data_IF_503729210072
#
_entry.id   IF_503729210072
#
_cell.length_a   1.000
_cell.length_b   1.000
_cell.length_c   1.000
_cell.angle_alpha   90.00
_cell.angle_beta   90.00
_cell.angle_gamma   90.00
#
_symmetry.space_group_name_H-M   'P 1'
#
loop_
_entity.id
_entity.type
_entity.pdbx_description
1 polymer ?
#
# COMPACT_ATOMS: atom_id res chain seq x y z
N UNK A 1 14.82 8.97 -21.45
CA UNK A 1 14.17 6.79 -21.58
C UNK A 1 13.32 7.06 -22.16
N UNK A 2 11.95 7.45 -21.07
CA UNK A 2 10.88 7.22 -22.26
C UNK A 2 11.23 7.64 -23.80
N UNK A 3 11.08 8.38 -23.78
CA UNK A 3 11.39 8.65 -25.72
C UNK A 3 12.13 7.69 -26.16
N UNK A 4 13.18 7.46 -25.63
CA UNK A 4 14.01 5.99 -26.41
C UNK A 4 13.57 4.89 -26.70
N UNK A 5 11.90 4.33 -26.06
CA UNK A 5 11.10 3.33 -25.80
C UNK A 5 10.35 2.60 -27.41
N UNK A 6 10.76 2.06 -28.23
CA UNK A 6 9.75 1.12 -28.72
C UNK A 6 7.90 1.29 -28.62
N UNK A 7 7.49 1.12 -29.61
CA UNK A 7 5.87 1.40 -29.17
C UNK A 7 5.47 0.13 -28.85
N UNK A 8 6.38 -0.88 -28.69
CA UNK A 8 5.65 -2.00 -28.33
C UNK A 8 5.98 -1.84 -26.72
N UNK A 9 7.35 -1.58 -26.31
CA UNK A 9 7.67 -1.40 -25.18
C UNK A 9 6.56 -0.03 -23.81
N UNK A 10 6.20 0.68 -25.35
CA UNK A 10 5.13 1.25 -24.32
C UNK A 10 3.99 0.78 -24.58
N UNK A 11 3.43 0.18 -25.43
CA UNK A 11 1.86 -0.47 -24.94
C UNK A 11 1.95 -1.72 -24.17
N UNK A 12 2.87 -1.93 -24.05
CA UNK A 12 3.33 -3.34 -22.52
C UNK A 12 2.97 -2.33 -21.12
N UNK A 13 3.93 -1.43 -21.38
CA UNK A 13 3.75 -0.07 -20.07
C UNK A 13 2.75 0.06 -19.56
N UNK A 14 2.18 0.49 -20.64
CA UNK A 14 0.41 0.90 -20.45
C UNK A 14 -0.33 -0.23 -20.31
N UNK A 15 -0.03 -1.28 -20.16
CA UNK A 15 -1.13 -2.68 -19.78
C UNK A 15 -0.83 -2.95 -18.67
N UNK A 16 0.43 -2.73 -18.18
CA UNK A 16 0.78 -3.07 -16.92
C UNK A 16 0.18 -1.84 -15.93
N UNK A 17 0.61 -0.84 -16.47
CA UNK A 17 -0.22 0.25 -15.47
C UNK A 17 -1.78 0.21 -15.94
N UNK A 18 -2.45 -0.30 -16.18
CA UNK A 18 -3.80 -0.82 -16.45
C UNK A 18 -4.26 -1.74 -15.55
N UNK A 19 -3.09 -2.92 -15.42
CA UNK A 19 -3.46 -3.91 -14.13
C UNK A 19 -2.58 -3.40 -12.87
N UNK A 20 -2.06 -1.85 -12.78
CA UNK A 20 -2.10 -1.71 -11.48
C UNK A 20 -3.13 -0.61 -10.96
N UNK A 21 -4.12 -0.53 -11.65
CA UNK A 21 -5.34 0.06 -10.88
C UNK A 21 -6.03 -1.13 -10.50
N UNK A 22 -5.98 -2.19 -10.91
CA UNK A 22 -6.77 -3.61 -10.16
C UNK A 22 -5.99 -3.90 -8.91
N UNK A 23 -4.66 -3.45 -8.56
CA UNK A 23 -4.18 -3.60 -7.63
C UNK A 23 -4.36 -2.43 -6.38
N UNK A 24 -4.64 -1.19 -6.93
CA UNK A 24 -5.22 0.25 -6.00
C UNK A 24 -6.26 -0.54 -5.27
N UNK A 25 -6.78 -1.59 -5.35
CA UNK A 25 -8.53 -1.52 -4.42
C UNK A 25 -7.71 -2.67 -4.06
N UNK A 26 -7.71 -3.76 -4.09
CA UNK A 26 -7.11 -5.15 -3.49
C UNK A 26 -5.79 -4.71 -2.26
N UNK A 27 -5.08 -4.32 -2.73
CA UNK A 27 -3.58 -4.18 -1.45
C UNK A 27 -4.65 -3.45 -0.54
N UNK A 28 -4.73 -2.38 -0.72
CA UNK A 28 -5.35 -1.18 0.84
C UNK A 28 -6.24 -1.74 1.19
N UNK A 29 -7.54 -2.41 0.53
CA UNK A 29 -8.33 -2.96 1.81
C UNK A 29 -7.94 -3.62 2.15
N UNK A 30 -7.35 -5.44 1.67
CA UNK A 30 -6.61 -6.23 2.43
C UNK A 30 -5.73 -5.59 3.60
N UNK A 31 -4.76 -4.58 3.60
CA UNK A 31 -4.13 -4.26 4.74
C UNK A 31 -4.98 -3.97 6.13
N UNK A 32 -6.31 -2.99 5.68
CA UNK A 32 -6.70 -2.11 6.19
C UNK A 32 -7.43 -3.35 6.71
N UNK A 33 -8.02 -4.49 6.46
CA UNK A 33 -9.10 -5.56 7.04
C UNK A 33 -8.10 -6.39 7.84
N UNK A 34 -6.82 -6.52 7.65
CA UNK A 34 -5.63 -7.84 8.33
C UNK A 34 -5.75 -6.61 9.74
N UNK A 35 -5.27 -5.61 9.38
CA UNK A 35 -5.05 -4.32 10.09
C UNK A 35 -6.08 -4.27 11.79
N UNK A 36 -7.35 -4.07 10.89
CA UNK A 36 -8.95 -3.93 11.80
C UNK A 36 -8.66 -5.11 12.67
N UNK A 37 -8.92 -6.67 11.87
CA UNK A 37 -8.88 -7.71 12.32
C UNK A 37 -8.35 -8.17 13.50
N UNK A 38 -7.15 -7.77 13.09
CA UNK A 38 -5.69 -7.85 14.10
C UNK A 38 -6.29 -7.00 15.76
N UNK A 39 -6.40 -5.64 15.50
CA UNK A 39 -6.41 -5.06 16.11
C UNK A 39 -7.50 -5.49 17.46
N UNK A 40 -9.28 -6.01 16.84
CA UNK A 40 -10.05 -6.92 17.21
C UNK A 40 -9.69 -7.53 18.10
N UNK A 41 -8.88 -8.17 17.51
CA UNK A 41 -8.47 -9.63 18.27
C UNK A 41 -7.33 -9.31 19.40
N UNK A 42 -6.55 -8.62 19.77
CA UNK A 42 -5.76 -8.16 20.37
C UNK A 42 -6.45 -7.36 21.52
N UNK A 43 -7.30 -6.51 21.08
CA UNK A 43 -8.54 -5.59 22.18
C UNK A 43 -7.57 -4.38 22.98
N UNK A 44 -8.39 -3.63 23.42
CA UNK A 44 -7.17 -2.46 24.55
C UNK A 44 -6.59 -1.31 23.57
N UNK A 45 -5.59 -1.18 23.62
CA UNK A 45 -4.65 0.05 22.86
C UNK A 45 -4.87 -0.80 21.24
N UNK A 46 -5.18 -1.68 20.90
CA UNK A 46 -4.56 -2.55 19.33
C UNK A 46 -5.84 -1.72 19.05
N UNK A 47 -7.08 -2.30 19.78
CA UNK A 47 -8.36 -2.03 18.97
C UNK A 47 -8.39 -0.89 18.09
N UNK A 48 -8.21 0.24 18.55
CA UNK A 48 -7.65 2.07 17.53
C UNK A 48 -6.81 1.74 17.04
N UNK A 49 -5.43 0.98 17.50
CA UNK A 49 -4.38 1.51 16.90
C UNK A 49 -4.72 0.63 15.58
N UNK A 50 -5.35 -0.87 15.05
CA UNK A 50 -5.84 -1.56 14.05
C UNK A 50 -6.77 -0.42 13.01
N UNK A 51 -7.87 0.34 13.95
CA UNK A 51 -8.63 1.03 13.18
C UNK A 51 -8.28 2.18 12.08
N UNK A 52 -7.41 2.85 13.21
CA UNK A 52 -6.48 3.79 12.63
C UNK A 52 -5.22 3.74 11.25
N UNK A 53 -4.47 2.31 11.57
CA UNK A 53 -3.40 1.91 10.65
C UNK A 53 -4.51 1.51 9.41
N UNK A 54 -6.03 0.90 9.66
CA UNK A 54 -6.91 0.82 8.27
C UNK A 54 -7.41 1.98 7.84
N UNK A 55 -7.37 2.80 8.20
CA UNK A 55 -7.76 4.40 7.28
C UNK A 55 -6.82 4.67 6.98
N UNK A 56 -5.29 4.65 7.44
CA UNK A 56 -4.47 5.18 6.79
C UNK A 56 -3.52 4.44 5.67
N UNK A 57 -4.19 3.32 5.74
CA UNK A 57 -3.67 2.20 4.17
C UNK A 57 -4.40 2.53 3.50
N UNK A 58 -5.84 2.80 3.64
CA UNK A 58 -6.87 3.78 2.37
C UNK A 58 -6.72 4.79 1.92
N UNK A 59 -5.84 5.67 2.46
CA UNK A 59 -5.41 6.79 1.55
C UNK A 59 -4.01 6.59 0.70
N UNK A 60 -3.35 5.19 0.92
CA UNK A 60 -2.44 5.15 -0.10
C UNK A 60 -3.06 4.93 -1.59
N UNK A 61 -4.40 4.45 -1.48
CA UNK A 61 -5.05 3.99 -2.82
C UNK A 61 -5.49 5.21 -3.62
N UNK A 62 -5.76 6.72 -3.33
CA UNK A 62 -5.89 7.63 -3.97
C UNK A 62 -4.46 8.18 -4.37
N UNK A 63 -3.47 8.23 -3.74
CA UNK A 63 -2.07 8.60 -3.91
C UNK A 63 -1.37 7.81 -5.25
N UNK A 64 -1.93 6.33 -5.30
CA UNK A 64 -1.43 5.23 -6.06
C UNK A 64 -2.21 5.54 -7.22
N UNK A 65 -3.28 6.16 -7.39
CA UNK A 65 -4.25 6.34 -8.52
C UNK A 65 -3.88 7.74 -9.38
N UNK A 66 -3.47 8.44 -8.51
CA UNK A 66 -2.39 10.09 -8.82
C UNK A 66 -0.88 9.47 -9.64
N UNK A 67 -0.60 8.84 -8.90
CA UNK A 67 0.55 8.19 -9.46
C UNK A 67 0.95 7.73 -10.65
N UNK A 68 -0.38 7.15 -10.65
CA UNK A 68 -0.31 5.93 -11.94
C UNK A 68 -0.79 6.67 -13.23
N UNK A 69 -1.85 7.54 -12.74
CA UNK A 69 -2.12 8.68 -13.36
C UNK A 69 -1.32 9.51 -14.30
N UNK A 70 -0.23 9.89 -13.44
CA UNK A 70 1.19 10.72 -14.04
C UNK A 70 1.89 10.28 -14.92
N UNK A 71 1.99 8.53 -14.53
CA UNK A 71 2.58 8.08 -15.16
C UNK A 71 2.48 7.60 -16.78
N UNK A 72 1.21 7.31 -16.54
CA UNK A 72 0.33 7.51 -17.83
C UNK A 72 0.44 8.60 -19.05
N UNK A 73 0.15 9.76 -18.37
CA UNK A 73 0.55 10.89 -18.79
C UNK A 73 1.89 10.89 -19.54
N UNK A 74 3.07 10.50 -19.00
CA UNK A 74 4.32 10.52 -19.47
C UNK A 74 4.35 9.32 -20.48
N UNK A 75 3.79 8.13 -20.80
CA UNK A 75 3.95 7.43 -21.51
C UNK A 75 3.03 7.61 -22.93
N UNK A 76 2.21 8.53 -22.57
CA UNK A 76 1.45 8.83 -24.00
C UNK A 76 1.99 10.15 -24.55
N UNK A 77 2.17 10.95 -23.76
CA UNK A 77 2.66 12.61 -24.06
C UNK A 77 4.51 13.04 -24.31
N UNK A 78 4.93 12.28 -23.87
CA UNK A 78 6.56 11.80 -23.50
C UNK A 78 6.65 12.74 -21.96
N UNK A 79 8.16 12.52 -21.94
CA UNK A 79 8.14 12.55 -20.24
C UNK A 79 8.46 14.36 -19.91
N UNK A 80 7.69 15.16 -19.59
CA UNK A 80 7.44 16.19 -18.33
C UNK A 80 7.78 15.88 -17.37
N UNK A 81 8.49 17.12 -16.67
CA UNK A 81 9.35 17.28 -15.39
C UNK A 81 8.01 17.59 -14.51
N UNK A 82 7.27 18.30 -14.58
CA UNK A 82 5.83 18.22 -13.65
C UNK A 82 5.29 16.67 -13.61
N UNK A 83 4.97 16.09 -14.60
CA UNK A 83 3.62 14.64 -14.24
C UNK A 83 5.43 13.88 -13.67
N UNK A 84 6.48 13.54 -13.93
CA UNK A 84 7.37 12.95 -12.86
C UNK A 84 7.69 13.26 -11.95
N UNK A 85 7.61 14.68 -11.07
CA UNK A 85 7.85 14.85 -9.89
C UNK A 85 6.38 14.56 -8.84
N UNK A 86 5.22 14.86 -9.59
CA UNK A 86 3.88 14.23 -9.35
C UNK A 86 3.68 12.94 -8.84
N UNK A 87 4.63 12.20 -9.53
CA UNK A 87 4.56 10.78 -9.86
C UNK A 87 5.40 9.96 -8.44
N UNK A 88 6.48 10.91 -8.47
CA UNK A 88 7.40 10.94 -7.33
C UNK A 88 6.66 11.04 -6.12
N UNK A 89 6.65 12.27 -6.11
CA UNK A 89 5.62 12.76 -4.25
C UNK A 89 4.72 11.52 -3.75
N UNK A 90 4.02 11.08 -4.73
CA UNK A 90 3.09 10.05 -4.52
C UNK A 90 2.90 8.85 -4.26
N UNK A 91 4.66 8.30 -4.67
CA UNK A 91 5.31 7.05 -4.69
C UNK A 91 5.69 7.22 -3.42
N UNK A 92 6.41 8.02 -2.89
CA UNK A 92 7.04 8.27 -1.84
C UNK A 92 5.89 8.42 -0.51
N UNK A 93 4.99 9.52 -0.45
CA UNK A 93 3.97 9.66 0.22
C UNK A 93 3.25 7.82 0.55
N UNK A 94 3.07 6.85 -0.68
CA UNK A 94 2.18 5.82 -0.54
C UNK A 94 3.08 4.98 -0.06
N UNK A 95 4.72 4.87 -0.26
CA UNK A 95 5.21 4.00 0.40
C UNK A 95 5.41 4.24 1.65
N UNK A 96 5.68 5.38 2.28
CA UNK A 96 5.58 5.58 3.46
C UNK A 96 4.65 5.10 4.18
N UNK A 97 3.34 5.54 4.02
CA UNK A 97 2.07 5.23 4.78
C UNK A 97 2.37 3.85 4.98
N UNK A 98 2.63 2.63 3.43
CA UNK A 98 2.37 1.55 3.74
C UNK A 98 3.47 1.12 5.07
N UNK A 99 4.90 1.66 4.99
CA UNK A 99 5.99 1.31 5.36
C UNK A 99 5.50 1.22 7.07
N UNK A 100 4.82 2.48 7.48
CA UNK A 100 4.08 2.58 9.21
C UNK A 100 3.62 1.35 8.91
N UNK A 101 2.27 1.44 8.12
CA UNK A 101 1.23 0.12 8.43
C UNK A 101 1.87 -1.40 8.64
N UNK A 102 2.91 -1.65 7.66
CA UNK A 102 3.64 -2.69 7.91
C UNK A 102 4.30 -2.63 9.18
N UNK A 103 4.76 -1.42 9.60
CA UNK A 103 5.62 -1.97 11.30
C UNK A 103 4.53 -2.08 12.40
N UNK A 104 4.10 -1.46 12.51
CA UNK A 104 2.25 -1.44 13.05
C UNK A 104 2.19 -3.05 13.30
N UNK A 105 1.56 -3.45 11.99
CA UNK A 105 1.08 -5.00 11.80
C UNK A 105 1.99 -5.82 12.14
N UNK A 106 3.15 -5.84 12.22
CA UNK A 106 4.46 -6.59 12.60
C UNK A 106 4.58 -7.05 14.06
N UNK A 107 4.42 -5.54 14.67
CA UNK A 107 4.19 -5.61 16.24
C UNK A 107 3.31 -6.04 16.86
N UNK A 108 1.84 -5.70 16.18
CA UNK A 108 0.63 -6.27 16.49
C UNK A 108 0.56 -8.13 16.10
N UNK A 109 1.11 -8.68 14.90
CA UNK A 109 1.30 -9.87 15.10
C UNK A 109 2.11 -10.24 15.95
N UNK A 110 3.42 -10.06 16.35
CA UNK A 110 4.43 -10.37 17.35
C UNK A 110 3.44 -10.67 18.54
N UNK A 111 2.83 -9.64 19.12
CA UNK A 111 2.16 -9.96 20.35
C UNK A 111 0.99 -10.43 20.26
N UNK A 112 0.43 -10.55 18.99
CA UNK A 112 -0.31 -11.95 19.21
C UNK A 112 0.18 -13.28 19.34
N UNK A 113 1.38 -13.35 18.71
CA UNK A 113 1.62 -14.48 18.80
C UNK A 113 2.29 -15.42 20.23
N UNK A 114 2.97 -13.91 20.50
CA UNK A 114 3.71 -14.06 21.88
C UNK A 114 2.60 -14.28 22.86
N UNK A 115 1.41 -14.10 23.10
CA UNK A 115 -0.30 -13.93 23.90
C UNK A 115 -0.45 -15.69 23.77
N UNK A 116 -0.44 -16.01 22.40
CA UNK A 116 -1.44 -17.05 21.73
C UNK A 116 -0.05 -18.63 22.76
N UNK A 117 1.42 -18.44 22.45
CA UNK A 117 2.23 -19.12 22.99
C UNK A 117 2.28 -19.38 24.81
N UNK A 118 2.44 -18.15 24.95
CA UNK A 118 1.84 -17.78 26.72
C UNK A 118 0.76 -18.67 26.94
N UNK A 119 -0.62 -18.81 26.32
CA UNK A 119 -1.38 -19.24 27.02
C UNK A 119 -1.37 -20.87 26.82
N UNK A 120 -1.19 -21.45 25.83
CA UNK A 120 -0.79 -23.22 25.51
C UNK A 120 0.38 -23.74 26.40
N UNK A 121 0.85 -22.50 26.84
CA UNK A 121 2.28 -23.01 27.85
C UNK A 121 1.60 -23.29 29.56
N UNK A 122 1.15 -22.34 29.45
CA UNK A 122 0.16 -22.12 31.09
C UNK A 122 -1.08 -23.28 31.18
N UNK A 123 -1.07 -24.00 29.81
CA UNK A 123 -2.53 -25.08 29.64
C UNK A 123 -2.14 -26.43 30.13
N UNK A 124 -0.32 -26.71 30.16
CA UNK A 124 -0.08 -27.89 30.23
C UNK A 124 0.98 -27.78 31.40
#
# INVERSE_FOLDING_TARGET
IIQSWSDEARSVALLIQGFDYLYLFIYPAWLALVAIALGTRLGGRWQPAGLVTGWVVLVAAPLDAVENYALIQQLLHGAGAAPAKLALWCALAKFALIAVAMGVLSLALCVWISRRLGRERASR
#
